data_IF_458697529496
#
_entry.id   IF_458697529496
#
_cell.length_a   1.000
_cell.length_b   1.000
_cell.length_c   1.000
_cell.angle_alpha   90.00
_cell.angle_beta   90.00
_cell.angle_gamma   90.00
#
_symmetry.space_group_name_H-M   'P 1'
#
loop_
_entity.id
_entity.type
_entity.pdbx_description
1 polymer ?
#
# COMPACT_ATOMS: atom_id res chain seq x y z
N UNK A 1 38.94 22.13 -53.15
CA UNK A 1 37.56 21.71 -53.38
C UNK A 1 37.09 20.32 -52.89
N UNK A 2 35.92 21.08 -52.01
CA UNK A 2 35.62 19.76 -51.31
C UNK A 2 35.81 18.84 -50.14
N UNK A 3 36.32 19.48 -48.74
CA UNK A 3 36.22 18.23 -47.76
C UNK A 3 35.13 17.49 -47.36
N UNK A 4 35.32 16.09 -47.11
CA UNK A 4 33.70 15.36 -46.54
C UNK A 4 34.30 15.51 -45.27
N UNK A 5 33.42 16.05 -44.29
CA UNK A 5 33.49 15.72 -43.00
C UNK A 5 32.33 14.65 -42.68
N UNK A 6 33.10 13.36 -42.15
CA UNK A 6 32.34 12.58 -41.81
C UNK A 6 32.18 12.24 -40.02
N UNK A 7 30.64 12.45 -40.12
CA UNK A 7 29.90 12.41 -38.89
C UNK A 7 29.71 11.17 -38.51
N UNK A 8 30.43 10.88 -37.09
CA UNK A 8 30.24 9.84 -36.25
C UNK A 8 29.01 9.60 -35.73
N UNK A 9 27.89 9.33 -35.74
CA UNK A 9 26.70 9.32 -35.25
C UNK A 9 26.57 8.43 -33.87
N UNK A 10 27.21 8.84 -32.60
CA UNK A 10 27.32 7.80 -31.13
C UNK A 10 25.62 7.90 -30.76
N UNK A 11 25.12 6.86 -31.71
CA UNK A 11 23.90 6.57 -30.58
C UNK A 11 23.86 5.78 -29.29
N UNK A 12 23.75 6.90 -28.12
CA UNK A 12 24.17 6.20 -26.61
C UNK A 12 22.51 5.42 -26.59
N UNK A 13 22.76 4.39 -26.94
CA UNK A 13 21.53 3.10 -25.81
C UNK A 13 21.67 3.31 -24.89
N UNK A 14 20.58 4.25 -24.13
CA UNK A 14 20.28 4.23 -22.60
C UNK A 14 19.75 3.42 -22.41
N UNK A 15 20.01 2.06 -21.95
CA UNK A 15 19.23 0.78 -21.40
C UNK A 15 18.32 1.26 -20.45
N UNK A 16 16.68 1.41 -20.70
CA UNK A 16 15.63 1.86 -19.41
C UNK A 16 16.62 0.71 -18.30
N UNK A 17 16.48 1.35 -16.98
CA UNK A 17 16.98 0.35 -15.53
C UNK A 17 16.51 -0.85 -16.08
N UNK A 18 16.50 -1.95 -15.78
CA UNK A 18 15.84 -2.91 -15.72
C UNK A 18 15.76 -3.11 -14.20
N UNK A 19 14.76 -3.22 -13.84
CA UNK A 19 14.28 -3.52 -13.06
C UNK A 19 14.29 -4.85 -12.71
N UNK A 20 15.17 -5.29 -11.91
CA UNK A 20 15.71 -6.31 -11.11
C UNK A 20 14.23 -7.24 -10.61
N UNK A 21 14.05 -8.36 -11.76
CA UNK A 21 12.57 -8.66 -11.21
C UNK A 21 12.51 -8.86 -9.50
N UNK A 22 11.79 -8.21 -8.69
CA UNK A 22 11.83 -8.09 -7.51
C UNK A 22 11.14 -9.63 -6.92
N UNK A 23 11.74 -10.26 -5.87
CA UNK A 23 11.81 -11.83 -5.43
C UNK A 23 10.08 -11.28 -5.15
N UNK A 24 9.34 -12.41 -5.30
CA UNK A 24 7.63 -12.59 -5.31
C UNK A 24 8.04 -13.44 -4.32
N UNK A 25 7.25 -13.16 -2.80
CA UNK A 25 7.39 -13.82 -1.94
C UNK A 25 5.90 -14.64 -1.54
N UNK A 26 5.50 -15.93 -1.70
CA UNK A 26 4.14 -16.59 -1.53
C UNK A 26 3.74 -16.05 -0.49
N UNK A 27 2.95 -16.16 0.11
CA UNK A 27 1.87 -16.22 1.64
C UNK A 27 1.50 -17.26 2.03
N UNK A 28 1.75 -17.66 2.97
CA UNK A 28 0.33 -18.68 3.50
C UNK A 28 -0.84 -17.99 3.32
N UNK A 29 -2.02 -18.56 3.19
CA UNK A 29 -3.00 -18.42 3.19
C UNK A 29 -4.55 -19.80 3.44
N UNK A 30 -5.16 -19.74 4.05
CA UNK A 30 -6.36 -20.42 3.84
C UNK A 30 -7.31 -19.84 2.72
N UNK A 31 -7.95 -21.22 2.21
CA UNK A 31 -8.85 -21.40 1.52
C UNK A 31 -10.03 -20.42 1.70
N UNK A 32 -10.72 -19.54 0.86
CA UNK A 32 -11.60 -18.34 1.08
C UNK A 32 -12.95 -19.18 1.03
N UNK A 33 -13.86 -19.62 2.00
CA UNK A 33 -14.98 -20.07 1.74
C UNK A 33 -16.35 -18.67 0.73
N UNK A 34 -16.73 -19.82 0.33
CA UNK A 34 -18.04 -19.31 -0.48
C UNK A 34 -17.17 -18.07 -1.69
N UNK A 35 -16.15 -17.96 -2.27
CA UNK A 35 -15.44 -17.11 -3.19
C UNK A 35 -15.20 -18.11 -4.22
N UNK A 36 -14.79 -18.17 -5.32
CA UNK A 36 -14.09 -18.62 -6.16
C UNK A 36 -13.59 -17.45 -7.32
N UNK A 37 -12.19 -18.09 -7.47
CA UNK A 37 -11.63 -17.00 -8.89
C UNK A 37 -11.73 -18.41 -9.29
N UNK A 38 -11.77 -17.33 -10.93
CA UNK A 38 -11.55 -18.14 -12.26
C UNK A 38 -10.87 -17.13 -13.83
N UNK A 39 -10.32 -17.93 -14.10
CA UNK A 39 -9.22 -17.11 -14.78
C UNK A 39 -7.61 -16.40 -14.34
N UNK A 40 -7.33 -16.74 -13.37
CA UNK A 40 -5.86 -16.25 -12.73
C UNK A 40 -5.41 -14.85 -12.44
N UNK A 41 -4.96 -14.08 -11.51
CA UNK A 41 -4.61 -13.27 -11.46
C UNK A 41 -3.79 -12.56 -12.90
N UNK A 42 -4.43 -11.27 -13.35
CA UNK A 42 -3.95 -10.21 -14.84
C UNK A 42 -3.35 -9.36 -14.14
N UNK A 43 -2.45 -8.76 -15.02
CA UNK A 43 -1.28 -7.83 -15.24
C UNK A 43 -1.49 -7.24 -16.69
N UNK A 44 -2.07 -5.86 -16.35
CA UNK A 44 -2.36 -4.90 -17.37
C UNK A 44 -2.31 -3.51 -17.49
N UNK A 45 -2.20 -2.63 -17.95
CA UNK A 45 -2.20 -1.02 -18.07
C UNK A 45 -3.79 -0.79 -18.43
N UNK A 46 -4.33 -0.26 -17.28
CA UNK A 46 -5.48 0.21 -17.25
C UNK A 46 -5.72 1.73 -18.36
N UNK A 47 -6.64 1.88 -18.94
CA UNK A 47 -6.67 3.26 -19.46
C UNK A 47 -7.85 4.11 -19.22
N UNK A 48 -8.28 3.35 -17.65
CA UNK A 48 -9.25 4.44 -16.89
C UNK A 48 -8.52 4.76 -15.83
N UNK A 49 -7.37 4.03 -15.30
CA UNK A 49 -6.61 4.26 -13.68
C UNK A 49 -5.20 5.23 -14.00
N UNK A 50 -4.79 5.17 -15.77
CA UNK A 50 -4.11 5.49 -16.07
C UNK A 50 -2.53 5.17 -15.25
N UNK A 51 -2.59 3.65 -15.59
CA UNK A 51 -0.85 2.75 -14.33
C UNK A 51 -2.06 1.45 -15.02
N UNK A 52 -0.46 0.57 -14.23
CA UNK A 52 -0.58 -0.77 -13.99
C UNK A 52 -1.37 -0.94 -13.17
N UNK A 53 -2.19 -2.23 -13.62
CA UNK A 53 -3.26 -2.90 -12.12
C UNK A 53 -2.87 -4.20 -12.33
N UNK A 54 -2.83 -4.78 -11.61
CA UNK A 54 -3.58 -6.78 -10.90
C UNK A 54 -4.41 -6.39 -10.85
N UNK A 55 -5.38 -7.32 -11.44
CA UNK A 55 -6.40 -7.62 -11.04
C UNK A 55 -7.11 -9.79 -10.92
N UNK A 56 -8.30 -9.85 -10.21
CA UNK A 56 -8.39 -11.24 -9.44
C UNK A 56 -7.29 -11.84 -8.91
N UNK A 57 -6.35 -11.63 -8.11
CA UNK A 57 -5.17 -12.36 -7.31
C UNK A 57 -6.30 -13.06 -6.12
N UNK A 58 -6.08 -14.44 -6.71
CA UNK A 58 -6.49 -15.48 -5.45
C UNK A 58 -5.59 -16.01 -4.71
N UNK A 59 -4.04 -15.81 -4.49
CA UNK A 59 -2.81 -16.43 -3.93
C UNK A 59 -2.68 -15.32 -4.08
N UNK A 60 -2.56 -14.75 -2.66
CA UNK A 60 -1.71 -13.66 -1.62
C UNK A 60 0.04 -13.71 -2.26
N UNK A 61 0.41 -12.60 -2.03
CA UNK A 61 2.03 -12.71 -2.23
C UNK A 61 2.66 -11.26 -2.11
N UNK A 62 3.89 -11.12 -2.31
CA UNK A 62 4.31 -9.29 -1.91
C UNK A 62 6.09 -9.33 -2.91
N UNK A 63 6.15 -8.32 -3.08
CA UNK A 63 7.16 -8.14 -4.02
C UNK A 63 8.43 -7.17 -3.00
N UNK A 64 9.06 -7.94 -2.85
CA UNK A 64 10.44 -6.94 -2.30
C UNK A 64 11.32 -5.95 -2.93
N UNK A 65 11.46 -4.76 -2.12
CA UNK A 65 12.22 -3.90 -2.93
C UNK A 65 13.01 -3.33 -1.03
N UNK A 66 14.20 -3.72 -2.19
CA UNK A 66 15.62 -3.66 -0.79
C UNK A 66 16.85 -2.67 -1.18
N UNK A 67 16.64 -1.85 -0.42
CA UNK A 67 17.58 -0.50 -0.34
C UNK A 67 19.03 -0.69 -0.89
N UNK A 68 19.59 -0.11 -1.12
CA UNK A 68 21.09 -0.07 -1.92
C UNK A 68 21.83 -0.72 -0.79
N UNK A 69 23.06 -1.76 -0.98
CA UNK A 69 23.68 -1.90 0.46
C UNK A 69 24.00 -0.81 1.00
N UNK A 70 24.16 -0.76 2.07
CA UNK A 70 25.10 -0.13 3.07
C UNK A 70 23.85 1.11 3.65
N UNK A 71 22.94 1.28 2.70
CA UNK A 71 22.00 2.12 2.97
C UNK A 71 20.57 2.19 3.79
N UNK A 72 20.47 0.68 4.19
CA UNK A 72 19.46 0.19 5.51
C UNK A 72 19.44 0.98 6.50
N UNK A 73 17.96 1.79 6.52
CA UNK A 73 17.57 2.16 8.21
C UNK A 73 16.78 1.05 9.17
N UNK A 74 16.91 -0.14 8.93
CA UNK A 74 16.56 -0.99 9.52
C UNK A 74 14.83 -1.01 9.31
N UNK A 75 14.24 -0.15 9.19
CA UNK A 75 12.89 0.11 9.35
C UNK A 75 11.89 -0.60 7.78
N UNK A 76 10.73 -1.42 7.78
CA UNK A 76 10.23 -2.10 7.17
C UNK A 76 8.66 -1.24 6.39
N UNK A 77 8.22 -1.91 5.99
CA UNK A 77 7.26 -1.31 5.33
C UNK A 77 6.43 -2.57 4.26
N UNK A 78 5.42 -2.88 4.67
CA UNK A 78 4.37 -3.50 3.58
C UNK A 78 3.17 -2.62 3.62
N UNK A 79 3.29 -2.75 2.28
CA UNK A 79 1.91 -1.76 1.24
C UNK A 79 0.62 -2.01 0.91
N UNK A 80 0.17 -1.86 0.82
CA UNK A 80 -1.20 -2.22 0.10
C UNK A 80 -1.49 -1.82 -0.55
N UNK A 81 -1.92 -1.62 -2.38
CA UNK A 81 -1.71 -0.73 -2.75
C UNK A 81 -3.91 -0.38 -3.02
N UNK A 82 -4.13 0.14 -3.69
CA UNK A 82 -5.68 0.83 -3.42
C UNK A 82 -6.94 0.18 -4.87
N UNK A 83 -7.65 0.35 -5.33
CA UNK A 83 -8.30 -0.42 -6.56
C UNK A 83 -10.12 -0.83 -5.87
N UNK A 84 -10.16 -0.41 -5.07
CA UNK A 84 -11.79 -0.64 -4.45
C UNK A 84 -11.56 -2.33 -4.21
N UNK A 85 -10.74 -3.30 -3.97
CA UNK A 85 -10.60 -5.03 -3.96
C UNK A 85 -11.11 -5.50 -5.21
N UNK A 86 -11.13 -4.73 -6.43
CA UNK A 86 -11.43 -5.60 -7.47
C UNK A 86 -10.31 -5.53 -8.34
N UNK A 87 -8.91 -4.18 -8.15
CA UNK A 87 -8.05 -4.49 -8.44
C UNK A 87 -6.60 -3.85 -7.78
N UNK A 88 -5.23 -3.66 -7.97
CA UNK A 88 -4.35 -3.25 -7.50
C UNK A 88 -3.67 -2.30 -8.58
N UNK A 89 -3.88 -1.08 -7.67
CA UNK A 89 -3.21 0.04 -8.70
C UNK A 89 -1.76 -0.09 -8.11
N UNK A 90 -0.92 -1.24 -8.83
CA UNK A 90 -0.01 -1.89 -8.21
C UNK A 90 1.40 -1.02 -8.69
N UNK A 91 1.29 -0.10 -9.59
CA UNK A 91 2.60 0.62 -9.72
C UNK A 91 2.46 1.91 -9.03
N UNK A 92 1.29 2.87 -9.17
CA UNK A 92 1.70 4.27 -8.37
C UNK A 92 1.39 4.12 -7.09
N UNK A 93 0.76 3.22 -6.67
CA UNK A 93 0.22 2.88 -5.17
C UNK A 93 1.33 1.89 -4.74
N UNK A 94 1.95 1.11 -5.16
CA UNK A 94 2.91 0.16 -4.56
C UNK A 94 4.43 -0.14 -5.16
N UNK A 95 4.81 -0.32 -6.20
CA UNK A 95 6.18 -0.33 -6.72
C UNK A 95 6.62 1.13 -6.54
N UNK A 96 5.68 2.20 -7.04
CA UNK A 96 6.67 3.68 -7.11
C UNK A 96 7.17 4.35 -5.35
N UNK A 97 5.62 3.81 -4.60
CA UNK A 97 5.69 3.79 -3.54
C UNK A 97 7.30 3.24 -2.88
N UNK A 98 6.69 1.98 -2.99
CA UNK A 98 8.27 0.91 -2.67
C UNK A 98 10.00 1.36 -3.44
N UNK A 99 9.89 1.35 -4.56
CA UNK A 99 11.19 2.46 -5.14
C UNK A 99 11.41 3.65 -4.09
N UNK A 100 10.66 4.54 -4.25
CA UNK A 100 10.87 6.02 -3.15
C UNK A 100 11.53 5.45 -1.85
N UNK A 101 10.57 4.62 -0.99
CA UNK A 101 11.14 4.08 0.20
C UNK A 101 12.32 3.64 0.70
N UNK A 102 12.72 2.42 -0.62
CA UNK A 102 14.26 2.15 -0.78
C UNK A 102 15.37 3.15 -1.11
N UNK A 103 15.15 3.97 -1.64
CA UNK A 103 15.37 5.02 -2.03
C UNK A 103 15.99 5.90 -0.26
N UNK A 104 15.62 5.69 0.35
CA UNK A 104 15.71 6.28 1.39
C UNK A 104 15.77 5.55 2.82
N UNK A 105 16.16 4.33 2.30
CA UNK A 105 17.02 3.29 3.39
C UNK A 105 15.78 2.12 3.87
N UNK A 106 14.40 2.29 3.65
CA UNK A 106 13.54 1.28 3.89
C UNK A 106 13.43 0.12 3.15
N UNK A 107 13.09 -0.86 3.75
CA UNK A 107 13.14 -2.38 2.84
C UNK A 107 11.02 -2.22 2.17
N UNK A 108 10.76 -2.09 1.59
CA UNK A 108 9.52 -2.29 1.07
C UNK A 108 8.98 -3.59 0.49
N UNK A 109 8.10 -3.97 0.91
CA UNK A 109 6.94 -5.03 0.44
C UNK A 109 5.44 -4.52 0.06
N UNK A 110 5.51 -5.00 -1.32
CA UNK A 110 4.32 -4.20 -2.21
C UNK A 110 2.94 -5.74 -2.24
N UNK A 111 2.55 -5.41 -1.31
CA UNK A 111 1.57 -6.78 -1.12
C UNK A 111 0.28 -6.83 -2.33
N UNK A 112 0.24 -7.87 -2.88
CA UNK A 112 -0.56 -8.41 -3.35
C UNK A 112 -1.80 -8.93 -2.56
N UNK A 113 -2.99 -8.57 -1.98
CA UNK A 113 -3.89 -9.50 -1.46
C UNK A 113 -4.72 -10.13 -2.19
N UNK A 114 -5.67 -10.63 -1.34
CA UNK A 114 -6.95 -11.17 -2.74
C UNK A 114 -7.88 -10.38 -2.65
N UNK A 115 -8.37 -10.49 -4.24
CA UNK A 115 -9.82 -9.20 -4.62
C UNK A 115 -10.75 -10.06 -5.11
N UNK A 116 -11.81 -9.28 -4.99
CA UNK A 116 -12.87 -9.37 -5.80
C UNK A 116 -12.70 -10.61 -6.69
N UNK A 117 -13.19 -11.53 -7.16
CA UNK A 117 -13.35 -12.31 -8.69
C UNK A 117 -13.97 -10.99 -9.70
N UNK A 118 -12.75 -10.97 -10.87
CA UNK A 118 -13.03 -10.47 -11.60
C UNK A 118 -13.00 -11.19 -13.04
N UNK A 119 -13.54 -10.48 -14.17
CA UNK A 119 -13.26 -10.93 -15.73
C UNK A 119 -11.93 -10.76 -16.31
N UNK A 120 -12.10 -9.85 -17.47
CA UNK A 120 -10.98 -9.52 -18.22
C UNK A 120 -10.27 -8.64 -17.39
N UNK A 121 -11.13 -7.48 -17.01
CA UNK A 121 -11.29 -5.93 -16.61
C UNK A 121 -11.23 -5.73 -16.11
N UNK A 122 -11.09 -6.14 -14.73
CA UNK A 122 -11.52 -5.78 -13.04
C UNK A 122 -12.00 -4.12 -12.75
N UNK A 123 -10.88 -3.11 -13.89
CA UNK A 123 -10.83 -1.90 -13.17
C UNK A 123 -12.05 -1.18 -14.23
N UNK A 124 -12.62 -1.96 -15.78
CA UNK A 124 -13.87 -1.41 -16.64
C UNK A 124 -15.13 -2.01 -15.47
N UNK A 125 -14.83 -2.93 -14.80
CA UNK A 125 -16.34 -4.21 -14.01
C UNK A 125 -16.70 -3.21 -12.36
N UNK A 126 -15.54 -2.88 -12.00
CA UNK A 126 -15.44 -1.89 -10.86
C UNK A 126 -16.18 -1.07 -11.24
N UNK A 127 -15.79 0.04 -12.29
CA UNK A 127 -16.27 1.07 -12.44
C UNK A 127 -17.77 1.32 -13.24
N UNK A 128 -18.57 0.71 -13.48
CA UNK A 128 -19.84 -0.31 -14.33
C UNK A 128 -20.21 -0.44 -12.98
N UNK A 129 -20.35 -1.61 -12.24
CA UNK A 129 -20.62 -1.93 -11.24
C UNK A 129 -21.06 -0.47 -10.18
N UNK A 130 -20.49 -0.01 -9.88
CA UNK A 130 -20.29 1.17 -9.08
C UNK A 130 -21.07 2.25 -9.09
N UNK A 131 -21.57 2.40 -10.56
CA UNK A 131 -21.84 3.08 -10.90
C UNK A 131 -23.87 2.82 -10.98
N UNK A 132 -23.95 1.42 -11.91
CA UNK A 132 -25.00 0.64 -11.85
C UNK A 132 -25.87 -0.17 -10.78
N UNK A 133 -24.64 -0.96 -10.19
CA UNK A 133 -25.23 -1.22 -8.29
C UNK A 133 -24.13 -1.26 -7.21
N UNK A 134 -24.08 -0.28 -6.67
CA UNK A 134 -23.14 0.16 -5.37
C UNK A 134 -23.83 -0.70 -4.28
N UNK A 135 -24.69 -1.01 -4.38
CA UNK A 135 -25.02 -2.50 -3.61
C UNK A 135 -24.46 -3.95 -3.28
N UNK A 136 -24.17 -3.99 -4.68
CA UNK A 136 -23.70 -5.34 -5.33
C UNK A 136 -22.36 -5.63 -4.99
N UNK A 137 -21.76 -4.00 -5.35
CA UNK A 137 -20.24 -3.67 -5.16
C UNK A 137 -19.92 -4.27 -3.81
N UNK A 138 -20.44 -3.44 -2.91
CA UNK A 138 -20.26 -3.30 -1.76
C UNK A 138 -20.23 -4.52 -0.71
N UNK A 139 -21.77 -5.69 -1.25
CA UNK A 139 -22.02 -6.81 -0.94
C UNK A 139 -20.83 -8.09 -1.27
N UNK A 140 -19.65 -7.93 -2.71
CA UNK A 140 -19.21 -8.66 -2.94
C UNK A 140 -17.87 -8.30 -2.28
N UNK A 141 -17.37 -7.04 -1.95
CA UNK A 141 -16.43 -6.30 -1.43
C UNK A 141 -16.37 -7.04 0.14
N UNK A 142 -17.65 -6.76 0.82
CA UNK A 142 -17.72 -7.54 1.97
C UNK A 142 -17.31 -9.12 2.01
N UNK A 143 -17.66 -9.95 1.13
CA UNK A 143 -16.86 -11.65 0.98
C UNK A 143 -16.08 -11.77 1.04
N UNK A 144 -14.81 -10.67 0.44
CA UNK A 144 -13.65 -10.83 0.17
C UNK A 144 -12.33 -10.26 0.99
N UNK A 145 -13.00 -8.97 1.68
CA UNK A 145 -12.71 -8.28 2.69
C UNK A 145 -11.70 -8.88 3.71
N UNK A 146 -12.59 -9.63 4.56
CA UNK A 146 -11.73 -10.63 5.91
C UNK A 146 -10.49 -11.17 5.17
N UNK A 147 -10.40 -11.45 4.09
CA UNK A 147 -9.25 -12.29 3.36
C UNK A 147 -8.16 -11.44 2.70
N UNK A 148 -8.49 -10.46 2.40
CA UNK A 148 -7.54 -9.48 2.34
C UNK A 148 -6.97 -8.51 3.36
N UNK A 149 -7.72 -9.00 4.29
CA UNK A 149 -6.96 -8.78 6.00
C UNK A 149 -6.10 -9.98 6.54
N UNK A 150 -6.48 -10.48 6.11
CA UNK A 150 -5.75 -11.93 6.58
C UNK A 150 -4.40 -12.04 5.84
N UNK A 151 -4.47 -11.69 4.58
CA UNK A 151 -3.14 -11.76 3.77
C UNK A 151 -2.47 -10.65 4.31
N UNK A 152 -2.58 -9.15 4.83
CA UNK A 152 -1.89 -8.01 5.77
C UNK A 152 -1.55 -8.51 6.71
N UNK A 153 -2.32 -8.96 7.63
CA UNK A 153 -1.57 -9.87 9.10
C UNK A 153 -0.91 -10.79 8.41
N UNK A 154 -0.69 -11.86 7.50
CA UNK A 154 0.68 -12.93 7.02
C UNK A 154 1.42 -11.99 6.56
N UNK A 155 1.36 -11.18 5.72
CA UNK A 155 2.70 -10.56 5.08
C UNK A 155 2.85 -9.63 6.94
N UNK A 156 2.70 -8.88 7.44
CA UNK A 156 3.29 -8.26 8.65
C UNK A 156 4.01 -9.49 9.29
N UNK A 157 3.15 -10.59 9.65
CA UNK A 157 4.05 -11.70 10.89
C UNK A 157 4.99 -12.56 9.69
N UNK A 158 5.56 -12.70 8.29
CA UNK A 158 6.09 -13.32 7.34
C UNK A 158 7.09 -12.33 7.60
N UNK A 159 6.91 -10.94 7.58
CA UNK A 159 8.16 -9.79 7.39
C UNK A 159 8.98 -9.84 8.76
N UNK A 160 8.30 -10.20 10.14
CA UNK A 160 8.86 -10.00 11.20
C UNK A 160 9.45 -11.38 11.86
N UNK A 161 8.95 -12.43 11.07
CA UNK A 161 9.26 -13.66 10.89
C UNK A 161 10.97 -14.00 10.52
N UNK A 162 11.07 -13.42 9.60
CA UNK A 162 12.42 -13.16 8.45
C UNK A 162 13.25 -12.10 8.58
N UNK A 163 12.69 -10.91 9.61
CA UNK A 163 13.66 -10.06 9.63
C UNK A 163 15.26 -9.50 9.62
N UNK A 164 16.00 -11.07 10.05
CA UNK A 164 16.78 -11.05 9.90
C UNK A 164 17.25 -11.48 8.80
N UNK A 165 16.88 -12.11 7.65
CA UNK A 165 16.89 -12.21 6.36
C UNK A 165 16.96 -11.46 5.48
N UNK A 166 16.32 -10.26 5.88
CA UNK A 166 16.19 -8.83 5.42
C UNK A 166 16.49 -7.48 5.67
N UNK A 167 17.14 -8.08 6.89
CA UNK A 167 18.20 -6.98 7.53
C UNK A 167 17.51 -5.78 7.95
N UNK A 168 16.55 -5.98 8.87
CA UNK A 168 15.43 -4.99 9.34
C UNK A 168 15.58 -5.53 10.72
N UNK A 169 15.00 -4.32 11.12
CA UNK A 169 14.79 -4.53 12.80
C UNK A 169 13.21 -5.35 13.24
N UNK A 170 12.92 -6.28 13.45
CA UNK A 170 11.59 -6.82 13.71
C UNK A 170 10.84 -5.93 14.97
N UNK A 171 11.22 -4.46 15.47
CA UNK A 171 10.14 -3.52 16.03
C UNK A 171 10.20 -2.32 15.14
N UNK A 172 10.56 -2.52 14.06
CA UNK A 172 10.31 -1.72 12.92
C UNK A 172 9.43 -1.43 11.89
N UNK A 173 8.20 -2.86 11.73
CA UNK A 173 7.69 -3.53 10.36
C UNK A 173 6.36 -2.05 10.52
N UNK A 174 5.78 -1.31 9.74
CA UNK A 174 4.92 -0.58 9.19
C UNK A 174 3.81 -1.42 8.55
N UNK A 175 2.22 -0.90 8.30
CA UNK A 175 1.34 -1.11 7.52
C UNK A 175 0.70 0.07 6.84
N UNK A 176 1.40 0.14 5.42
CA UNK A 176 0.59 1.72 4.67
C UNK A 176 0.10 0.82 3.69
N UNK A 177 -1.57 1.67 3.90
CA UNK A 177 -2.72 1.17 2.55
C UNK A 177 -3.26 2.26 2.02
N UNK A 178 -3.86 2.34 0.53
CA UNK A 178 -4.31 3.37 -0.07
C UNK A 178 -5.99 2.78 -0.48
N UNK A 179 -6.75 3.74 -0.03
CA UNK A 179 -8.18 3.32 -0.62
C UNK A 179 -8.48 1.89 0.11
N UNK A 180 -9.27 0.92 -1.18
CA UNK A 180 -9.08 0.08 0.10
C UNK A 180 -8.33 -0.65 0.42
N UNK A 181 -7.18 -0.43 -0.13
CA UNK A 181 -5.57 -0.81 0.90
C UNK A 181 -5.54 -0.35 2.43
N UNK A 182 -6.43 0.68 2.11
CA UNK A 182 -6.63 1.66 3.91
C UNK A 182 -7.76 0.64 4.30
N UNK A 183 -8.54 0.80 3.41
CA UNK A 183 -9.34 -0.38 4.93
C UNK A 183 -9.01 -2.02 4.91
N UNK A 184 -8.03 -2.21 4.26
CA UNK A 184 -7.11 -3.67 4.69
C UNK A 184 -6.17 -3.07 5.96
N UNK A 185 -5.91 -2.07 5.65
CA UNK A 185 -4.89 -1.30 6.87
C UNK A 185 -5.58 -0.91 7.98
N UNK A 186 -7.01 -0.78 8.36
CA UNK A 186 -7.68 -0.41 9.20
C UNK A 186 -8.10 -1.80 9.81
N UNK A 187 -8.37 -2.94 8.79
CA UNK A 187 -8.63 -4.39 9.39
C UNK A 187 -7.73 -4.92 10.03
N UNK A 188 -6.27 -4.54 9.75
CA UNK A 188 -4.83 -5.21 10.48
C UNK A 188 -4.79 -4.46 11.69
N UNK A 189 -4.94 -3.29 11.73
CA UNK A 189 -4.96 -2.34 12.97
C UNK A 189 -6.05 -2.84 13.84
N UNK A 190 -6.99 -3.31 13.76
CA UNK A 190 -7.95 -4.22 14.83
C UNK A 190 -7.94 -5.41 14.57
N UNK A 191 -7.19 -6.47 14.40
CA UNK A 191 -7.35 -7.18 14.54
C UNK A 191 -6.19 -8.17 14.62
N UNK A 192 -5.00 -7.46 14.51
CA UNK A 192 -3.96 -7.86 14.85
C UNK A 192 -3.25 -7.91 16.31
N UNK A 193 -2.74 -9.13 16.59
CA UNK A 193 -1.72 -9.67 17.86
C UNK A 193 -0.82 -10.01 17.44
N UNK A 194 0.09 -9.96 18.48
CA UNK A 194 1.97 -10.47 18.74
C UNK A 194 2.66 -9.99 17.03
N UNK A 195 2.91 -11.59 16.45
CA UNK A 195 3.91 -11.50 15.89
C UNK A 195 3.18 -10.18 14.23
N UNK A 196 1.88 -10.60 13.99
CA UNK A 196 1.29 -9.93 13.50
C UNK A 196 1.02 -8.48 12.86
N UNK A 197 0.76 -7.80 14.51
CA UNK A 197 0.57 -6.37 14.58
C UNK A 197 2.27 -5.30 14.45
N UNK A 198 1.97 -4.33 13.10
CA UNK A 198 2.49 -2.95 12.77
C UNK A 198 3.01 -2.53 14.04
N UNK A 199 4.24 -2.00 13.79
CA UNK A 199 4.91 -1.09 14.86
C UNK A 199 4.36 0.23 14.57
N UNK A 200 3.87 0.88 13.01
CA UNK A 200 3.41 1.98 12.98
C UNK A 200 2.25 1.75 11.72
N UNK A 201 1.28 2.58 11.61
CA UNK A 201 0.17 2.80 10.41
C UNK A 201 0.13 3.68 9.69
N UNK A 202 0.31 3.35 8.11
CA UNK A 202 -0.62 5.29 7.32
C UNK A 202 -1.27 4.68 6.64
N UNK A 203 -2.53 4.95 6.66
CA UNK A 203 -3.77 5.18 5.89
C UNK A 203 -3.94 5.93 5.02
N UNK A 204 -3.78 5.50 3.98
CA UNK A 204 -3.85 6.80 3.00
C UNK A 204 -5.21 7.18 2.04
N UNK A 205 -5.72 7.92 2.38
CA UNK A 205 -7.23 7.90 2.24
C UNK A 205 -8.18 6.94 1.90
N UNK A 206 -7.82 6.06 3.49
CA UNK A 206 -8.51 4.86 3.63
C UNK A 206 -9.86 4.90 3.48
N UNK A 207 -10.64 3.73 2.72
CA UNK A 207 -11.70 3.47 2.70
C UNK A 207 -12.65 2.94 3.74
N UNK A 208 -12.85 4.44 4.25
CA UNK A 208 -13.83 3.81 5.90
C UNK A 208 -15.28 3.35 5.92
N UNK A 209 -15.89 3.56 4.44
CA UNK A 209 -17.34 2.93 4.43
C UNK A 209 -17.09 1.26 3.80
N UNK A 210 -16.15 1.26 3.41
CA UNK A 210 -16.02 -0.67 3.45
C UNK A 210 -15.60 -1.24 4.96
N UNK A 211 -14.57 -0.58 5.62
CA UNK A 211 -14.32 -0.54 7.22
C UNK A 211 -13.97 0.37 8.21
N UNK A 212 -15.26 0.47 8.72
CA UNK A 212 -15.66 1.55 9.29
C UNK A 212 -15.07 1.64 10.53
N UNK A 213 -14.49 2.69 11.33
CA UNK A 213 -13.58 3.74 12.27
C UNK A 213 -14.48 3.02 13.63
N UNK A 214 -13.13 2.63 14.02
CA UNK A 214 -13.61 2.10 15.50
C UNK A 214 -12.52 2.98 16.34
N UNK A 215 -12.87 2.80 17.88
CA UNK A 215 -12.12 3.26 19.00
C UNK A 215 -10.53 2.27 18.71
N UNK A 216 -9.26 3.74 18.66
CA UNK A 216 -7.96 2.80 18.68
C UNK A 216 -7.92 1.23 19.80
N UNK A 217 -7.44 0.19 19.46
CA UNK A 217 -7.44 -0.76 20.03
C UNK A 217 -6.54 -0.89 21.16
N UNK A 218 -6.03 -1.84 22.13
CA UNK A 218 -5.21 -1.92 23.27
C UNK A 218 -4.37 -2.30 22.08
N UNK A 219 -3.10 -1.55 23.06
CA UNK A 219 -1.66 -1.63 21.77
C UNK A 219 -1.49 -1.29 20.51
N UNK A 220 -2.52 -0.09 20.19
CA UNK A 220 -2.24 0.01 18.75
C UNK A 220 -1.29 1.40 18.16
N UNK A 221 -0.29 1.13 17.71
CA UNK A 221 0.80 1.95 17.18
C UNK A 221 0.38 3.06 16.74
N UNK A 222 1.43 3.84 16.58
CA UNK A 222 1.54 5.43 15.90
C UNK A 222 0.90 5.24 14.73
N UNK A 223 0.21 5.93 14.46
CA UNK A 223 -0.32 5.95 13.35
C UNK A 223 -0.43 7.05 12.03
N UNK A 224 -0.05 7.38 11.45
CA UNK A 224 -0.21 8.70 9.94
C UNK A 224 -1.41 8.90 9.02
N UNK A 225 -2.15 9.32 9.35
CA UNK A 225 -3.38 9.13 8.12
C UNK A 225 -3.22 10.64 7.13
N UNK A 226 -3.34 10.16 5.93
CA UNK A 226 -3.13 11.25 4.78
C UNK A 226 -4.28 11.30 3.96
N UNK A 227 -4.58 12.32 3.41
CA UNK A 227 -6.35 11.97 2.54
C UNK A 227 -6.10 13.87 2.10
N UNK A 228 -7.25 13.97 1.01
CA UNK A 228 -7.56 15.32 0.64
C UNK A 228 -8.88 15.56 0.80
N UNK A 229 -9.34 16.83 1.08
CA UNK A 229 -10.56 17.20 1.44
C UNK A 229 -11.33 17.10 0.50
N UNK A 230 -10.95 17.27 -0.60
CA UNK A 230 -11.78 17.51 -2.10
C UNK A 230 -11.73 15.50 -2.64
N UNK A 231 -11.70 14.95 -2.11
CA UNK A 231 -11.82 13.49 -2.42
C UNK A 231 -13.20 12.97 -2.61
N UNK A 232 -13.52 12.91 -3.69
CA UNK A 232 -14.90 12.90 -4.41
C UNK A 232 -15.90 11.56 -3.79
N UNK A 233 -15.02 10.27 -3.08
CA UNK A 233 -15.58 9.46 -2.33
C UNK A 233 -15.87 9.57 -0.79
N UNK A 234 -15.69 10.85 -0.26
CA UNK A 234 -15.87 11.40 0.72
C UNK A 234 -15.01 11.13 1.78
N UNK A 235 -14.10 10.71 1.44
CA UNK A 235 -12.93 9.50 2.91
C UNK A 235 -12.37 10.48 3.71
N UNK A 236 -12.60 12.18 3.64
CA UNK A 236 -11.90 13.05 4.41
C UNK A 236 -12.86 13.34 5.95
N UNK A 237 -13.76 13.01 6.10
CA UNK A 237 -14.26 12.52 7.01
C UNK A 237 -14.24 11.48 7.94
N UNK A 238 -14.05 10.42 7.41
CA UNK A 238 -13.63 9.12 8.11
C UNK A 238 -11.78 9.26 8.69
N UNK A 239 -11.12 9.66 7.58
CA UNK A 239 -9.66 10.34 8.03
C UNK A 239 -9.68 10.91 9.30
N UNK A 240 -10.35 11.85 9.23
CA UNK A 240 -10.21 12.93 10.78
C UNK A 240 -11.27 12.21 11.83
N UNK A 241 -12.34 10.92 11.79
CA UNK A 241 -12.28 10.64 12.39
C UNK A 241 -11.69 9.17 12.99
N UNK A 242 -10.99 8.84 12.13
CA UNK A 242 -9.57 8.11 12.20
C UNK A 242 -8.60 8.11 13.34
N UNK A 243 -8.41 9.38 12.79
CA UNK A 243 -7.21 10.40 13.93
C UNK A 243 -7.58 10.65 15.02
N UNK A 244 -8.91 11.10 15.17
CA UNK A 244 -9.61 11.20 16.44
C UNK A 244 -9.59 10.45 17.33
N UNK A 245 -10.21 9.40 16.52
CA UNK A 245 -9.86 7.75 17.65
C UNK A 245 -8.26 7.46 18.09
N UNK A 246 -7.51 7.37 16.99
CA UNK A 246 -6.35 7.28 18.12
C UNK A 246 -5.46 8.29 18.75
N UNK A 247 -5.96 9.78 18.52
CA UNK A 247 -5.79 10.73 19.95
C UNK A 247 -6.46 10.41 20.82
N UNK A 248 -7.92 10.38 21.21
CA UNK A 248 -8.51 10.18 22.17
C UNK A 248 -8.24 9.08 22.96
N UNK A 249 -7.38 8.05 22.51
CA UNK A 249 -6.66 7.18 22.76
C UNK A 249 -5.44 7.35 23.25
N UNK A 250 -4.69 8.36 23.39
CA UNK A 250 -3.38 8.77 23.62
C UNK A 250 -2.24 8.16 23.16
N UNK A 251 -2.50 7.87 21.73
CA UNK A 251 -2.06 7.44 21.05
C UNK A 251 -1.09 8.26 20.11
N UNK A 252 0.52 8.17 19.45
CA UNK A 252 0.59 9.14 18.88
C UNK A 252 0.09 9.21 17.43
N UNK A 253 -0.46 10.15 17.16
CA UNK A 253 -1.63 10.10 15.69
C UNK A 253 -0.82 11.45 14.97
N UNK A 254 -0.72 11.45 13.56
CA UNK A 254 -0.51 12.19 12.70
C UNK A 254 -1.54 12.32 11.92
N UNK A 255 -2.18 13.41 11.07
CA UNK A 255 -3.19 13.66 10.49
C UNK A 255 -2.49 14.85 8.99
N UNK A 256 -2.76 14.44 8.31
CA UNK A 256 -1.86 15.27 7.00
C UNK A 256 -3.40 15.22 6.02
N UNK A 257 -4.09 16.22 5.97
CA UNK A 257 -5.24 16.91 5.30
C UNK A 257 -4.85 18.06 3.77
N UNK A 258 -4.58 17.07 2.76
CA UNK A 258 -4.62 18.50 1.21
C UNK A 258 -5.74 19.20 1.29
N UNK A 259 -5.73 20.30 0.96
CA UNK A 259 -7.45 21.07 -0.04
C UNK A 259 -7.74 20.51 -0.82
N UNK A 260 -6.84 19.88 -1.85
CA UNK A 260 -7.00 19.72 -2.96
C UNK A 260 -6.26 18.30 -3.41
N UNK A 261 -6.32 17.40 -4.52
CA UNK A 261 -6.06 16.34 -4.40
C UNK A 261 -6.15 15.06 -5.18
N UNK A 262 -7.70 15.06 -5.12
CA UNK A 262 -9.04 14.40 -5.15
C UNK A 262 -8.45 12.66 -4.90
N UNK A 263 -9.52 11.75 -5.19
CA UNK A 263 -8.94 10.68 -4.91
C UNK A 263 -7.84 9.77 -5.54
N UNK A 264 -7.02 9.07 -5.26
CA UNK A 264 -6.21 8.05 -5.79
C UNK A 264 -5.29 8.83 -6.57
N UNK A 265 -4.78 9.97 -5.74
CA UNK A 265 -3.43 10.46 -6.05
C UNK A 265 -2.15 9.55 -6.41
N UNK A 266 -1.98 8.78 -5.36
CA UNK A 266 -0.99 8.04 -5.08
C UNK A 266 0.62 8.68 -5.62
N UNK A 267 1.21 8.05 -5.93
CA UNK A 267 3.05 8.61 -7.06
C UNK A 267 2.65 9.57 -8.13
N UNK A 268 0.92 9.75 -8.19
CA UNK A 268 1.49 10.17 -9.52
C UNK A 268 1.40 12.23 -9.71
N UNK A 269 1.97 11.94 -10.35
CA UNK A 269 2.43 13.69 -10.79
C UNK A 269 0.91 14.88 -11.14
N UNK A 270 0.31 15.76 -10.76
CA UNK A 270 -0.70 16.34 -10.75
C UNK A 270 -0.80 17.79 -10.44
N UNK A 271 0.68 18.26 -10.51
CA UNK A 271 1.19 19.91 -10.20
C UNK A 271 0.61 20.34 -8.88
N UNK A 272 0.28 19.77 -8.23
CA UNK A 272 -0.60 20.31 -7.03
C UNK A 272 0.50 19.97 -5.66
N UNK A 273 -0.14 20.16 -4.21
CA UNK A 273 0.69 19.87 -2.95
C UNK A 273 0.84 18.39 -2.68
N UNK A 274 -0.30 17.91 -3.01
CA UNK A 274 -0.24 16.40 -2.94
C UNK A 274 0.50 15.44 -3.31
N UNK A 275 1.37 15.86 -4.23
CA UNK A 275 2.43 14.58 -5.16
C UNK A 275 3.70 14.78 -4.08
N UNK A 276 3.69 15.73 -3.01
CA UNK A 276 4.53 15.08 -2.16
C UNK A 276 4.35 14.53 -1.12
N UNK A 277 3.26 14.08 -0.88
CA UNK A 277 2.31 13.59 0.33
C UNK A 277 3.43 12.62 0.69
N UNK A 278 4.22 11.36 0.36
CA UNK A 278 5.57 10.70 0.82
C UNK A 278 6.42 10.73 2.02
N UNK A 279 6.63 11.88 1.42
CA UNK A 279 7.55 12.82 2.43
C UNK A 279 6.99 13.77 3.46
N UNK A 280 5.60 13.32 4.07
CA UNK A 280 5.15 13.67 5.10
C UNK A 280 5.17 12.37 5.78
N UNK A 281 5.04 11.17 4.94
CA UNK A 281 5.05 10.23 5.89
C UNK A 281 6.93 9.76 6.22
N UNK A 282 7.95 10.13 5.60
CA UNK A 282 9.35 10.44 5.62
C UNK A 282 9.42 11.29 6.33
N UNK A 283 9.06 12.19 6.68
CA UNK A 283 9.28 13.51 7.83
C UNK A 283 8.67 13.15 9.39
N UNK A 284 7.57 12.03 9.39
CA UNK A 284 6.93 11.71 10.53
C UNK A 284 7.81 10.71 11.07
N UNK A 285 8.17 9.51 10.25
CA UNK A 285 9.17 8.24 10.54
C UNK A 285 9.89 8.72 10.95
N UNK A 286 10.82 10.29 10.64
CA UNK A 286 12.11 10.06 11.47
C UNK A 286 12.08 10.63 12.82
N UNK A 287 10.95 10.79 13.38
CA UNK A 287 10.73 11.12 14.69
C UNK A 287 9.94 9.68 15.58
N UNK A 288 9.20 9.22 14.45
CA UNK A 288 8.80 7.97 15.24
C UNK A 288 9.01 6.29 14.89
N UNK A 289 9.62 6.32 14.31
CA UNK A 289 10.23 5.34 13.25
C UNK A 289 12.21 5.36 13.65
N UNK A 290 12.54 6.29 12.80
CA UNK A 290 13.68 6.15 12.58
C UNK A 290 14.75 6.32 13.74
N UNK A 291 14.25 7.34 15.24
CA UNK A 291 14.95 7.86 16.11
C UNK A 291 14.08 7.10 17.34
N UNK A 292 13.38 6.05 16.83
CA UNK A 292 13.31 5.45 18.09
C UNK A 292 13.78 4.57 18.63
N UNK A 293 14.38 4.24 20.17
CA UNK A 293 14.69 3.05 20.60
C UNK A 293 14.05 1.97 20.35
N UNK A 294 14.95 0.61 19.58
CA UNK A 294 14.69 -0.52 20.00
C UNK A 294 13.91 -0.70 20.88
N UNK A 295 12.50 -1.28 20.94
CA UNK A 295 11.04 -1.82 21.71
C UNK A 295 12.03 -3.43 22.06
N UNK A 296 12.13 -3.06 23.69
CA UNK A 296 12.91 -4.60 24.17
C UNK A 296 11.94 -5.46 24.16
N UNK A 297 11.78 -6.16 23.25
CA UNK A 297 10.96 -7.87 23.06
C UNK A 297 11.40 -8.23 24.17
N UNK A 298 10.01 -8.99 25.34
CA UNK A 298 10.34 -9.80 26.65
C UNK A 298 10.47 -11.22 25.85
N UNK A 299 11.42 -11.57 26.64
CA UNK A 299 11.87 -13.18 25.92
C UNK A 299 10.62 -14.08 26.27
#
# INVERSE_FOLDING_TARGET
>A
MKYYLLLILTVLFTCPPAWSQADSIPLPYNKAAGVTWEGGEKHYFSEIWDTEVVTNVSVPSMQVFRPASGTSNGAAVVIAPGGGLYGLSIESEGRQVAAWLSDRGFTAFVLKYRLVPTGQDGIAEISKLGQEDPASLMANVGKVLPYSIEDGLGAVAHVRSNAQQYGIDPGKIGFMGFSAGGAVTLGVAYSADGNNAPDFLVPVYPWTDAYPVAPAPEGAPPMIVICATDDPLGLAAGSVDLYSAWREAGIPAALHMYSRGGHGFGMREQGLPSDSWISRFYDWSKVHILAAAPRNTPE
#
